data_IF_457346218858
#
_entry.id   IF_457346218858
#
_cell.length_a   1.000
_cell.length_b   1.000
_cell.length_c   1.000
_cell.angle_alpha   90.00
_cell.angle_beta   90.00
_cell.angle_gamma   90.00
#
_symmetry.space_group_name_H-M   'P 1'
#
loop_
_entity.id
_entity.type
_entity.pdbx_description
1 polymer ?
#
# COMPACT_ATOMS: atom_id res chain seq x y z
N UNK A 1 -15.02 4.56 -5.02
CA UNK A 1 -14.25 4.20 -6.20
C UNK A 1 -14.00 5.77 -6.86
N UNK A 2 -13.01 5.38 -7.45
CA UNK A 2 -12.72 7.51 -8.11
C UNK A 2 -12.19 7.19 -9.37
N UNK A 3 -12.29 8.54 -10.38
CA UNK A 3 -11.83 8.37 -11.57
C UNK A 3 -10.74 9.90 -12.12
N UNK A 4 -10.79 10.94 -10.89
CA UNK A 4 -9.87 12.10 -10.88
C UNK A 4 -10.06 12.47 -9.80
N UNK A 5 -8.96 13.61 -9.32
CA UNK A 5 -9.21 14.30 -7.85
C UNK A 5 -7.62 13.66 -7.39
N UNK A 6 -7.56 14.31 -6.22
CA UNK A 6 -6.41 13.93 -5.29
C UNK A 6 -7.05 12.88 -3.82
N UNK A 7 -7.00 11.33 -3.73
CA UNK A 7 -7.55 10.49 -3.17
C UNK A 7 -6.24 10.42 -1.98
N UNK A 8 -6.57 10.05 -0.95
CA UNK A 8 -5.85 9.62 0.24
C UNK A 8 -6.58 8.55 1.19
N UNK A 9 -5.33 7.44 1.33
CA UNK A 9 -5.69 6.37 2.68
C UNK A 9 -4.82 6.71 3.38
N UNK A 10 -5.37 6.39 5.01
CA UNK A 10 -4.70 6.79 5.95
C UNK A 10 -4.74 5.44 6.96
N UNK A 11 -4.14 4.76 7.54
CA UNK A 11 -4.44 3.68 8.39
C UNK A 11 -3.26 3.64 9.34
N UNK A 12 -3.23 2.96 10.51
CA UNK A 12 -2.07 2.36 11.57
C UNK A 12 -1.83 0.68 11.25
N UNK A 13 -1.11 0.28 10.40
CA UNK A 13 -0.95 -0.93 10.04
C UNK A 13 0.25 -1.69 11.15
N UNK A 14 0.03 -3.25 11.35
CA UNK A 14 0.60 -4.01 12.30
C UNK A 14 0.66 -5.85 11.52
N UNK A 15 1.87 -5.62 11.53
CA UNK A 15 2.49 -7.36 10.67
C UNK A 15 2.96 -8.31 11.78
N UNK A 16 2.88 -9.13 12.25
CA UNK A 16 2.82 -10.24 12.94
C UNK A 16 4.32 -11.01 12.42
N UNK A 17 5.23 -10.75 12.90
CA UNK A 17 6.43 -11.76 12.49
C UNK A 17 6.35 -13.07 11.68
N UNK A 18 6.95 -13.55 10.70
CA UNK A 18 6.87 -14.51 9.92
C UNK A 18 5.76 -14.84 8.76
N UNK A 19 5.14 -13.48 8.65
CA UNK A 19 4.43 -13.45 7.11
C UNK A 19 4.68 -12.74 6.38
N UNK A 20 5.08 -13.26 5.38
CA UNK A 20 5.68 -12.80 3.93
C UNK A 20 4.90 -13.36 2.86
N UNK A 21 5.53 -12.35 1.61
CA UNK A 21 4.44 -13.05 0.62
C UNK A 21 3.27 -12.83 0.43
N UNK A 22 2.96 -11.42 0.98
CA UNK A 22 1.66 -10.87 1.09
C UNK A 22 1.34 -9.00 0.31
N UNK A 23 0.64 -8.67 -0.21
CA UNK A 23 -0.24 -7.48 -0.18
C UNK A 23 -0.71 -6.96 1.09
N UNK A 24 -0.56 -6.05 1.60
CA UNK A 24 -0.96 -5.23 2.95
C UNK A 24 -2.24 -4.40 2.51
N UNK A 25 -2.05 -3.52 1.26
CA UNK A 25 -2.69 -2.40 1.19
C UNK A 25 -1.72 -2.35 -0.56
N UNK A 26 -3.41 -1.65 -1.35
CA UNK A 26 -3.43 -1.68 -2.74
C UNK A 26 -4.09 -0.32 -3.47
N UNK A 27 -3.58 0.54 -4.27
CA UNK A 27 -4.63 1.50 -5.18
C UNK A 27 -4.79 0.54 -6.21
N UNK A 28 -6.14 -0.36 -6.41
CA UNK A 28 -6.42 -0.62 -7.29
C UNK A 28 -7.04 -0.07 -8.84
N UNK A 29 -6.61 -0.11 -9.50
CA UNK A 29 -7.28 0.49 -11.16
C UNK A 29 -5.63 0.31 -11.83
N UNK A 30 -5.92 1.14 -13.00
CA UNK A 30 -5.21 1.36 -13.78
C UNK A 30 -4.84 0.67 -15.53
N UNK A 31 -4.49 0.91 -16.31
CA UNK A 31 -4.19 0.80 -17.86
C UNK A 31 -3.05 0.49 -18.30
N UNK A 32 -2.47 -0.37 -18.81
CA UNK A 32 -3.14 -1.87 -18.75
C UNK A 32 -2.69 -2.56 -17.75
N UNK A 33 -2.59 -1.97 -16.52
CA UNK A 33 -1.99 -3.00 -15.04
C UNK A 33 -3.76 -3.13 -14.19
N UNK A 34 -3.60 -4.07 -13.56
CA UNK A 34 -5.00 -3.99 -12.78
C UNK A 34 -5.08 -2.89 -11.71
N UNK A 35 -3.86 -2.64 -11.15
CA UNK A 35 -3.31 -2.12 -9.75
C UNK A 35 -2.57 -1.20 -10.38
N UNK A 36 -2.76 0.29 -9.43
CA UNK A 36 -1.68 1.53 -9.65
C UNK A 36 -0.36 0.94 -8.70
N UNK A 37 -1.05 1.08 -7.12
CA UNK A 37 -0.02 0.63 -6.55
C UNK A 37 -0.15 -0.87 -5.58
N UNK A 38 1.07 -1.17 -4.65
CA UNK A 38 0.81 -2.54 -4.28
C UNK A 38 2.26 -1.76 -2.76
N UNK A 39 1.91 -2.07 -1.79
CA UNK A 39 2.70 -2.20 -0.75
C UNK A 39 2.72 -3.55 -0.29
N UNK A 40 3.72 -4.80 -0.21
CA UNK A 40 4.40 -5.59 0.51
C UNK A 40 4.84 -6.13 1.25
N UNK A 41 4.92 -7.27 2.02
CA UNK A 41 5.85 -7.88 3.28
C UNK A 41 6.62 -8.73 2.34
N UNK A 42 7.85 -8.89 2.23
CA UNK A 42 8.78 -9.70 2.15
C UNK A 42 9.80 -9.97 3.34
N UNK A 43 9.93 -10.88 3.64
CA UNK A 43 10.65 -11.10 4.83
C UNK A 43 11.51 -10.24 5.97
N UNK A 44 10.09 -9.28 6.64
CA UNK A 44 10.23 -8.52 7.54
C UNK A 44 10.36 -6.65 7.08
N UNK A 45 10.33 -7.02 5.64
CA UNK A 45 10.38 -5.44 5.56
C UNK A 45 8.85 -5.15 4.36
N UNK A 46 8.49 -3.49 4.54
CA UNK A 46 7.61 -3.47 3.65
C UNK A 46 8.25 -2.91 2.50
N UNK A 47 7.57 -3.41 1.25
CA UNK A 47 8.08 -3.04 -0.39
C UNK A 47 6.88 -2.82 -0.85
N UNK A 48 7.39 -1.72 -2.22
CA UNK A 48 6.42 -1.65 -3.35
C UNK A 48 6.85 -2.82 -4.07
N UNK A 49 5.50 -3.44 -4.38
CA UNK A 49 5.25 -4.45 -5.29
C UNK A 49 6.62 -5.50 -4.38
N UNK A 50 7.69 -5.41 -5.09
CA UNK A 50 8.99 -6.66 -4.78
C UNK A 50 10.36 -5.48 -4.66
N UNK A 51 10.32 -4.64 -4.92
CA UNK A 51 11.26 -3.61 -5.03
C UNK A 51 10.87 -1.66 -5.38
N UNK A 52 10.95 -0.97 -4.58
CA UNK A 52 11.95 -1.14 -3.77
C UNK A 52 11.68 -1.40 -2.02
N UNK A 53 12.61 -1.72 -1.35
CA UNK A 53 12.61 -1.80 0.02
C UNK A 53 12.01 -0.33 0.75
N UNK A 54 11.02 0.25 0.87
CA UNK A 54 10.31 1.06 1.33
C UNK A 54 10.75 1.57 3.13
N UNK A 55 10.53 0.38 4.03
CA UNK A 55 10.90 -0.03 5.23
C UNK A 55 11.65 -1.08 5.51
N UNK A 56 12.67 -1.46 6.15
CA UNK A 56 12.93 -2.57 7.20
C UNK A 56 12.37 -2.50 8.34
N UNK A 57 12.23 -3.83 8.89
CA UNK A 57 12.05 -4.22 10.29
C UNK A 57 10.80 -3.32 10.41
N UNK A 58 9.88 -4.04 10.26
CA UNK A 58 8.10 -3.65 10.17
C UNK A 58 7.29 -4.42 11.11
N UNK A 59 7.32 -5.39 11.18
CA UNK A 59 6.75 -6.40 12.32
C UNK A 59 6.97 -6.04 13.63
N UNK A 60 5.95 -6.48 13.99
CA UNK A 60 5.71 -6.55 15.38
C UNK A 60 5.19 -4.65 15.48
N UNK A 61 5.03 -4.35 15.29
CA UNK A 61 5.05 -3.03 15.52
C UNK A 61 3.71 -2.22 15.32
N UNK A 62 3.37 -0.82 15.18
CA UNK A 62 1.96 -0.50 14.64
C UNK A 62 3.23 0.53 13.86
N UNK A 63 2.33 0.76 12.43
CA UNK A 63 3.26 1.83 12.02
C UNK A 63 1.80 2.62 10.70
N UNK A 64 2.14 3.76 10.96
CA UNK A 64 1.45 4.98 10.28
C UNK A 64 1.64 4.23 8.82
N UNK A 65 0.24 3.90 7.90
CA UNK A 65 0.55 3.92 6.57
C UNK A 65 -0.53 4.92 6.15
N UNK A 66 0.38 5.72 4.87
CA UNK A 66 -0.61 6.94 4.41
C UNK A 66 -0.77 7.00 2.97
N UNK A 67 -0.78 6.71 1.76
CA UNK A 67 -0.77 6.68 0.46
C UNK A 67 -2.03 7.58 -0.21
N UNK A 68 -1.54 8.70 -1.39
CA UNK A 68 -2.24 9.88 -1.60
C UNK A 68 -1.87 9.31 -3.54
N UNK A 69 -3.00 9.22 -4.01
CA UNK A 69 -2.97 8.94 -5.22
C UNK A 69 -3.58 10.21 -5.93
N UNK A 70 -2.43 11.03 -6.68
CA UNK A 70 -3.33 12.19 -7.04
C UNK A 70 -3.21 11.77 -8.63
N UNK A 71 -4.37 11.42 -9.23
CA UNK A 71 -4.92 10.94 -10.77
C UNK A 71 -4.53 12.25 -11.77
N UNK A 72 -4.80 13.50 -11.03
CA UNK A 72 -4.56 14.60 -12.54
C UNK A 72 -3.34 14.60 -12.59
N UNK A 73 -2.22 14.32 -11.50
CA UNK A 73 -0.90 14.86 -11.80
C UNK A 73 0.01 12.98 -12.00
N UNK A 74 -0.75 12.46 -12.08
CA UNK A 74 -0.84 10.54 -11.90
C UNK A 74 0.37 10.28 -11.25
N UNK A 75 0.10 10.55 -10.31
CA UNK A 75 1.24 9.96 -9.24
C UNK A 75 0.45 9.50 -7.53
N UNK A 76 1.48 8.60 -7.07
CA UNK A 76 1.11 8.31 -5.75
C UNK A 76 2.14 8.27 -5.02
N UNK A 77 2.08 8.61 -3.98
CA UNK A 77 2.86 9.06 -2.75
C UNK A 77 2.71 8.36 -1.61
N UNK A 78 3.47 7.71 -1.37
CA UNK A 78 3.55 6.79 -0.02
C UNK A 78 4.91 7.16 1.17
N UNK A 79 3.82 7.37 2.03
CA UNK A 79 4.36 7.69 3.85
C UNK A 79 4.13 6.25 4.16
N UNK A 80 5.21 6.19 5.44
CA UNK A 80 5.28 5.52 6.69
C UNK A 80 6.18 6.18 7.72
N UNK A 81 5.03 6.07 8.60
CA UNK A 81 5.23 7.08 9.94
C UNK A 81 5.40 8.69 10.00
N UNK A 82 4.77 9.02 8.57
CA UNK A 82 4.48 10.36 8.33
C UNK A 82 6.31 10.73 7.43
N UNK A 83 6.92 9.98 7.18
CA UNK A 83 8.24 10.26 6.56
C UNK A 83 7.64 9.33 5.15
N UNK A 84 8.40 10.43 3.91
CA UNK A 84 7.48 10.32 2.54
C UNK A 84 9.22 8.97 1.73
N UNK A 85 8.84 7.91 1.58
CA UNK A 85 9.12 6.48 1.04
C UNK A 85 9.45 6.29 -0.57
N UNK A 86 8.31 6.67 -1.14
CA UNK A 86 8.26 6.89 -2.49
C UNK A 86 7.16 7.55 -2.91
N UNK A 87 7.72 8.37 -4.06
CA UNK A 87 6.72 8.72 -4.87
C UNK A 87 6.79 8.51 -6.34
N UNK A 88 6.14 7.82 -6.64
CA UNK A 88 5.91 6.99 -8.66
C UNK A 88 4.92 7.40 -8.97
N UNK A 89 4.72 7.31 -10.56
CA UNK A 89 3.98 7.53 -11.31
C UNK A 89 2.79 6.46 -11.27
N UNK A 90 2.23 6.80 -11.22
CA UNK A 90 0.70 6.12 -11.30
C UNK A 90 0.37 5.51 -12.51
N UNK A 91 -0.76 4.76 -12.56
CA UNK A 91 -0.97 3.80 -14.05
C UNK A 91 -1.78 4.09 -14.49
N UNK A 92 -2.17 5.66 -15.14
CA UNK A 92 -3.26 5.93 -15.97
C UNK A 92 -4.42 5.83 -15.99
N UNK A 93 -5.21 6.30 -16.38
CA UNK A 93 -6.75 6.49 -16.39
C UNK A 93 -7.00 5.46 -16.33
N UNK A 94 -8.40 4.90 -15.07
CA UNK A 94 -9.61 4.19 -14.84
C UNK A 94 -9.98 4.30 -13.62
N UNK A 95 -11.02 3.49 -12.78
CA UNK A 95 -11.51 3.64 -12.00
C UNK A 95 -10.68 2.92 -11.19
N UNK A 96 -10.47 3.78 -10.00
CA UNK A 96 -9.58 3.30 -8.48
C UNK A 96 -10.42 3.40 -7.60
N UNK A 97 -9.47 2.26 -6.26
CA UNK A 97 -10.25 2.46 -4.81
C UNK A 97 -9.11 1.86 -4.49
N UNK A 98 -9.20 2.67 -3.16
CA UNK A 98 -8.16 1.90 -2.41
C UNK A 98 -8.48 0.14 -1.20
N UNK A 99 -7.45 -0.44 -1.20
CA UNK A 99 -7.93 -1.93 -0.38
C UNK A 99 -6.65 -2.24 1.09
N UNK A 100 -7.21 -2.62 1.63
CA UNK A 100 -6.23 -3.12 2.81
C UNK A 100 -6.44 -4.40 2.96
N UNK A 101 -5.64 -5.15 4.19
CA UNK A 101 -5.92 -6.47 4.75
C UNK A 101 -4.76 -7.26 4.12
N UNK A 102 -5.11 -8.90 4.07
CA UNK A 102 -4.67 -9.44 3.74
C UNK A 102 -4.66 -10.14 2.06
N UNK A 103 -3.89 -10.16 1.21
CA UNK A 103 -3.50 -10.33 -0.18
C UNK A 103 -2.54 -11.03 -0.39
N UNK A 104 -2.50 -12.10 -0.29
CA UNK A 104 -1.16 -13.66 -1.13
C UNK A 104 -0.67 -12.89 -2.48
N UNK A 105 0.30 -13.17 -2.11
CA UNK A 105 1.19 -12.93 -3.17
C UNK A 105 2.31 -13.97 -3.85
N UNK A 106 3.41 -13.65 -4.52
CA UNK A 106 4.37 -14.88 -4.75
C UNK A 106 5.08 -15.17 -3.14
N UNK A 107 5.34 -16.39 -3.16
CA UNK A 107 5.95 -17.12 -2.06
C UNK A 107 5.93 -16.40 -0.45
N UNK A 108 3.86 -16.91 -0.39
CA UNK A 108 3.46 -16.54 1.11
C UNK A 108 4.03 -17.68 2.04
N UNK A 109 3.67 -17.22 3.02
CA UNK A 109 4.16 -17.39 4.38
C UNK A 109 3.05 -18.84 5.04
N UNK A 110 3.01 -19.52 5.67
CA UNK A 110 2.41 -20.76 5.74
C UNK A 110 1.06 -19.84 6.76
N UNK A 111 1.32 -19.09 7.18
CA UNK A 111 0.06 -18.38 8.13
C UNK A 111 0.55 -16.80 7.74
N UNK A 112 -0.47 -15.84 6.91
CA UNK A 112 -0.02 -14.54 7.03
C UNK A 112 -1.23 -13.75 7.44
N UNK A 113 -0.76 -12.33 8.38
CA UNK A 113 -1.53 -11.59 9.20
C UNK A 113 -1.48 -10.40 8.92
N UNK A 114 -2.70 -9.26 9.16
CA UNK A 114 -2.36 -8.13 9.25
C UNK A 114 -3.31 -7.06 9.77
N UNK A 115 -2.85 -6.76 11.01
CA UNK A 115 -3.99 -6.02 11.68
C UNK A 115 -4.19 -4.25 11.45
N UNK A 116 -5.46 -3.92 11.40
CA UNK A 116 -5.51 -2.59 10.94
C UNK A 116 -6.61 -1.87 11.96
N UNK A 117 -5.90 -0.54 12.25
CA UNK A 117 -6.85 0.47 13.57
C UNK A 117 -7.14 1.87 12.56
N UNK A 118 -7.83 2.78 12.84
CA UNK A 118 -7.88 4.35 13.19
C UNK A 118 -7.87 4.55 11.37
N UNK A 119 -8.84 3.53 10.61
CA UNK A 119 -8.72 4.05 8.98
C UNK A 119 -9.45 5.06 8.51
N UNK A 120 -9.05 5.95 7.51
CA UNK A 120 -9.64 7.12 7.34
C UNK A 120 -9.41 7.47 5.54
N UNK A 121 -10.53 7.52 5.26
CA UNK A 121 -10.25 7.80 3.76
C UNK A 121 -10.37 9.51 3.31
N UNK A 122 -9.80 9.72 2.63
CA UNK A 122 -9.90 11.72 2.46
C UNK A 122 -9.96 11.64 0.75
N UNK A 123 -11.15 12.73 0.15
CA UNK A 123 -10.83 13.41 -0.61
C UNK A 123 -10.90 14.84 -0.71
N UNK A 124 -9.64 15.45 -1.96
CA UNK A 124 -9.70 16.86 -1.75
C UNK A 124 -9.98 17.07 -3.04
#
# INVERSE_FOLDING_TARGET
>A
DYTCGIWQFEGYGYVPSGTSGVSIMQVFGGSPYATTAMLRIYDGSLTYYESPILTPNIYNRWFRVNVIHDVDANNVKIYIDGDLKYDVAGRGANTHYFKFGVYLQNDPSNCTESRWKDIKVFQK
#
